data_IF_614368241752
#
_entry.id   IF_614368241752
#
_cell.length_a   1.000
_cell.length_b   1.000
_cell.length_c   1.000
_cell.angle_alpha   90.00
_cell.angle_beta   90.00
_cell.angle_gamma   90.00
#
_symmetry.space_group_name_H-M   'P 1'
#
loop_
_entity.id
_entity.type
_entity.pdbx_description
1 polymer ?
#
# COMPACT_ATOMS: atom_id res chain seq x y z
N UNK A 1 -8.18 -27.65 3.97
CA UNK A 1 -9.06 -26.94 5.18
C UNK A 1 -7.40 -26.02 5.49
N UNK A 2 -6.31 -25.06 4.80
CA UNK A 2 -5.45 -24.62 5.69
C UNK A 2 -6.13 -23.75 6.61
N UNK A 3 -5.49 -23.47 7.30
CA UNK A 3 -5.75 -23.40 9.18
C UNK A 3 -5.18 -21.36 8.36
N UNK A 4 -6.04 -20.44 8.80
CA UNK A 4 -5.22 -19.27 8.64
C UNK A 4 -4.50 -18.95 9.14
N UNK A 5 -2.95 -18.73 8.86
CA UNK A 5 -1.91 -18.57 9.08
C UNK A 5 -1.89 -17.08 9.54
N UNK A 6 -2.75 -16.86 10.98
CA UNK A 6 -2.73 -15.41 11.46
C UNK A 6 -1.81 -14.81 12.56
N UNK A 7 -1.27 -14.01 12.61
CA UNK A 7 -0.15 -13.37 13.87
C UNK A 7 -0.34 -14.44 15.16
N UNK A 8 -1.86 -14.03 15.49
CA UNK A 8 -2.16 -15.04 16.56
C UNK A 8 -1.68 -16.54 16.94
N UNK A 9 -2.13 -17.05 15.81
CA UNK A 9 -1.89 -18.65 15.70
C UNK A 9 -0.33 -18.75 15.48
N UNK A 10 0.26 -17.51 14.88
CA UNK A 10 1.83 -17.83 15.19
C UNK A 10 2.24 -17.30 16.17
N UNK A 11 1.47 -16.91 17.82
CA UNK A 11 2.23 -16.67 18.78
C UNK A 11 2.86 -14.81 18.53
N UNK A 12 1.75 -14.57 17.60
CA UNK A 12 2.30 -12.90 17.63
C UNK A 12 1.45 -11.94 18.02
N UNK A 13 1.07 -10.53 18.03
CA UNK A 13 0.43 -9.78 17.70
C UNK A 13 1.40 -8.33 18.15
N UNK A 14 0.40 -7.12 17.80
CA UNK A 14 0.74 -5.57 17.79
C UNK A 14 0.39 -5.36 19.31
N UNK A 15 1.21 -4.72 19.98
CA UNK A 15 0.95 -4.28 20.89
C UNK A 15 0.23 -2.50 21.35
N UNK A 16 -0.53 -2.34 22.35
CA UNK A 16 -0.46 -0.81 22.12
C UNK A 16 0.51 0.29 21.45
N UNK A 17 1.90 0.10 21.47
CA UNK A 17 2.82 1.02 20.97
C UNK A 17 2.77 0.69 19.09
N UNK A 18 1.99 -0.40 18.96
CA UNK A 18 1.87 -1.26 17.39
C UNK A 18 3.49 -1.98 16.98
N UNK A 19 4.26 -2.34 17.96
CA UNK A 19 5.26 -3.31 18.31
C UNK A 19 4.96 -4.25 17.96
N UNK A 20 5.43 -5.52 17.15
CA UNK A 20 5.49 -6.86 17.28
C UNK A 20 6.01 -7.51 18.31
N UNK A 21 5.38 -8.26 19.07
CA UNK A 21 5.39 -8.85 20.01
C UNK A 21 4.84 -10.16 20.23
N UNK A 22 6.09 -11.16 21.54
CA UNK A 22 4.98 -12.16 21.18
C UNK A 22 4.18 -12.26 22.10
N UNK A 23 3.08 -13.05 22.05
CA UNK A 23 1.91 -13.23 23.13
C UNK A 23 2.32 -13.57 24.39
N UNK A 24 3.14 -14.79 24.61
CA UNK A 24 3.43 -15.21 25.71
C UNK A 24 4.76 -14.45 26.37
N UNK A 25 5.10 -13.67 27.05
CA UNK A 25 6.11 -12.54 27.23
C UNK A 25 6.45 -11.83 26.78
N UNK A 26 5.66 -10.88 26.19
CA UNK A 26 5.64 -9.93 25.24
C UNK A 26 7.00 -9.21 24.95
N UNK A 27 8.04 -10.23 24.12
CA UNK A 27 9.10 -10.37 23.74
C UNK A 27 9.28 -10.03 22.14
N UNK A 28 10.49 -9.32 21.79
CA UNK A 28 10.50 -8.40 20.04
C UNK A 28 10.47 -9.54 19.06
N UNK A 29 10.10 -9.45 18.19
CA UNK A 29 10.59 -10.59 16.88
C UNK A 29 11.89 -11.04 16.83
N UNK A 30 12.60 -12.29 17.27
CA UNK A 30 13.20 -12.75 16.59
C UNK A 30 13.76 -13.20 15.14
N UNK A 31 14.84 -12.78 14.16
CA UNK A 31 14.35 -13.56 13.01
C UNK A 31 15.63 -15.01 12.92
N UNK A 32 14.82 -16.28 12.95
CA UNK A 32 15.33 -17.68 12.82
C UNK A 32 15.70 -17.79 11.89
N UNK A 33 14.56 -17.80 10.41
CA UNK A 33 15.29 -18.12 9.58
C UNK A 33 14.19 -17.93 8.32
N UNK A 34 14.03 -17.58 6.95
CA UNK A 34 13.59 -17.04 5.94
C UNK A 34 11.85 -17.74 5.74
N UNK A 35 12.09 -18.63 5.55
CA UNK A 35 10.49 -19.01 5.63
C UNK A 35 9.81 -18.41 6.75
N UNK A 36 10.10 -18.83 8.10
CA UNK A 36 9.52 -18.22 9.53
C UNK A 36 9.28 -16.62 9.19
N UNK A 37 10.09 -16.23 9.03
CA UNK A 37 10.11 -14.50 8.23
C UNK A 37 8.92 -14.43 7.22
N UNK A 38 9.10 -15.20 6.35
CA UNK A 38 7.71 -15.07 5.17
C UNK A 38 6.29 -15.01 5.57
N UNK A 39 6.26 -16.27 6.74
CA UNK A 39 4.98 -16.93 6.98
C UNK A 39 4.34 -15.92 8.01
N UNK A 40 5.38 -15.13 8.67
CA UNK A 40 4.95 -14.26 9.75
C UNK A 40 4.64 -12.83 8.46
N UNK A 41 5.58 -12.51 7.41
CA UNK A 41 5.27 -11.44 7.13
C UNK A 41 3.79 -11.81 6.10
N UNK A 42 3.07 -12.79 5.47
CA UNK A 42 2.11 -12.90 5.05
C UNK A 42 1.37 -12.97 6.08
N UNK A 43 1.18 -13.10 7.17
CA UNK A 43 0.53 -13.23 8.17
C UNK A 43 -0.28 -11.66 8.81
N UNK A 44 1.33 -11.28 8.74
CA UNK A 44 1.01 -10.04 9.23
C UNK A 44 0.60 -8.69 7.96
N UNK A 45 0.44 -9.25 6.40
CA UNK A 45 -0.21 -8.72 5.55
C UNK A 45 -1.66 -8.81 6.15
N UNK A 46 -2.79 -9.88 6.31
CA UNK A 46 -4.19 -9.76 6.59
C UNK A 46 -4.01 -8.88 7.71
N UNK A 47 -3.24 -9.17 8.86
CA UNK A 47 -3.30 -8.22 10.05
C UNK A 47 -3.66 -6.92 9.13
N UNK A 48 -2.45 -6.09 8.41
CA UNK A 48 -2.28 -4.50 8.31
C UNK A 48 -3.66 -4.32 7.55
N UNK A 49 -4.33 -5.38 6.82
CA UNK A 49 -6.02 -5.19 5.95
C UNK A 49 -6.72 -5.12 6.68
N UNK A 50 -6.87 -6.33 7.71
CA UNK A 50 -7.59 -5.84 8.94
C UNK A 50 -7.88 -4.75 9.92
N UNK A 51 -6.90 -3.94 9.86
CA UNK A 51 -6.12 -2.54 10.58
C UNK A 51 -6.86 -1.68 9.36
N UNK A 52 -6.54 -1.62 8.30
CA UNK A 52 -6.96 -0.42 7.47
C UNK A 52 -8.78 -0.52 6.97
N UNK A 53 -8.95 -1.79 7.30
CA UNK A 53 -10.70 -2.12 7.26
C UNK A 53 -11.24 -1.51 8.64
N UNK A 54 -11.00 -1.91 9.66
CA UNK A 54 -11.79 -2.01 10.92
C UNK A 54 -10.98 -0.35 11.89
N UNK A 55 -9.87 0.20 11.66
CA UNK A 55 -9.00 1.31 12.30
C UNK A 55 -9.38 2.57 11.43
N UNK A 56 -9.37 2.38 10.59
CA UNK A 56 -9.01 3.41 9.30
C UNK A 56 -10.67 3.39 8.80
N UNK A 57 -11.26 2.65 8.34
CA UNK A 57 -12.64 2.33 8.04
C UNK A 57 -12.64 2.25 6.47
N UNK A 58 -11.44 1.94 5.68
CA UNK A 58 -11.39 1.54 4.52
C UNK A 58 -11.96 0.54 3.53
N UNK A 59 -12.29 0.38 2.76
CA UNK A 59 -13.03 -0.62 1.90
C UNK A 59 -12.05 -1.45 1.10
N UNK A 60 -11.78 -2.61 1.02
CA UNK A 60 -11.45 -2.98 -0.20
C UNK A 60 -12.24 -2.89 -1.51
N UNK A 61 -11.72 -2.25 -2.67
CA UNK A 61 -12.58 -2.14 -3.81
C UNK A 61 -11.59 -3.17 -5.20
N UNK A 62 -12.44 -3.95 -5.85
CA UNK A 62 -11.60 -4.35 -7.10
C UNK A 62 -11.50 -3.87 -7.67
N UNK A 63 -10.37 -4.11 -9.11
CA UNK A 63 -10.17 -2.99 -9.93
C UNK A 63 -9.24 -3.97 -11.31
N UNK A 64 -9.83 -4.20 -11.85
CA UNK A 64 -9.75 -5.34 -12.88
C UNK A 64 -8.59 -4.41 -13.90
N UNK A 65 -7.92 -5.09 -13.79
CA UNK A 65 -6.69 -4.76 -15.00
C UNK A 65 -6.52 -5.65 -16.26
N UNK A 66 -6.55 -5.20 -17.22
CA UNK A 66 -5.73 -5.98 -18.72
C UNK A 66 -4.51 -6.01 -18.58
N UNK A 67 -3.79 -7.01 -18.38
CA UNK A 67 -2.50 -7.67 -18.18
C UNK A 67 -2.01 -8.60 -19.03
N UNK A 68 -0.82 -8.67 -19.58
CA UNK A 68 -0.15 -9.80 -20.17
C UNK A 68 1.22 -10.54 -18.83
N UNK A 69 0.60 -11.92 -19.39
CA UNK A 69 1.10 -12.78 -18.48
C UNK A 69 2.03 -13.41 -19.32
N UNK A 70 3.56 -14.39 -18.54
CA UNK A 70 4.70 -14.52 -18.92
C UNK A 70 4.39 -15.27 -20.44
N UNK A 71 3.88 -15.69 -20.97
CA UNK A 71 3.31 -16.41 -21.90
C UNK A 71 3.24 -15.29 -22.91
N UNK A 72 2.62 -14.22 -22.78
CA UNK A 72 2.47 -13.54 -23.83
C UNK A 72 0.75 -13.34 -23.98
N UNK A 73 0.06 -13.95 -22.62
CA UNK A 73 -1.30 -14.09 -22.91
C UNK A 73 -2.05 -13.00 -21.82
N UNK A 74 -3.13 -11.81 -22.54
CA UNK A 74 -3.55 -10.77 -22.37
C UNK A 74 -4.41 -11.46 -21.73
N UNK A 75 -5.09 -11.08 -20.04
CA UNK A 75 -5.71 -11.64 -19.30
C UNK A 75 -6.33 -10.33 -18.37
N UNK A 76 -8.20 -10.30 -18.16
CA UNK A 76 -8.36 -9.63 -17.07
C UNK A 76 -8.42 -9.96 -15.48
N UNK A 77 -6.68 -9.42 -15.28
CA UNK A 77 -6.72 -9.19 -13.66
C UNK A 77 -7.36 -8.71 -12.84
N UNK A 78 -7.99 -9.19 -12.20
CA UNK A 78 -8.49 -8.69 -10.60
C UNK A 78 -8.02 -8.12 -9.17
N UNK A 79 -7.13 -7.10 -9.84
CA UNK A 79 -6.29 -6.35 -8.73
C UNK A 79 -7.49 -5.62 -7.99
N UNK A 80 -6.61 -5.07 -7.03
CA UNK A 80 -7.57 -4.34 -5.59
C UNK A 80 -6.71 -3.07 -5.21
N UNK A 81 -7.99 -1.99 -5.09
CA UNK A 81 -7.03 -0.76 -4.11
C UNK A 81 -7.94 -1.33 -2.78
N UNK A 82 -7.63 -0.19 -1.63
CA UNK A 82 -7.83 0.50 -0.56
C UNK A 82 -8.45 1.46 -0.46
N UNK A 83 -9.92 2.01 -0.36
CA UNK A 83 -10.00 3.77 -0.48
C UNK A 83 -11.09 3.90 0.79
N UNK A 84 -11.20 5.50 1.30
CA UNK A 84 -11.96 6.08 1.88
C UNK A 84 -12.67 6.22 1.80
N UNK A 85 -14.24 5.72 2.48
CA UNK A 85 -15.15 6.06 2.26
C UNK A 85 -15.69 7.58 1.71
N UNK A 86 -16.49 7.36 0.28
CA UNK A 86 -16.76 9.07 -0.35
C UNK A 86 -15.61 9.87 -1.03
N UNK A 87 -14.51 9.13 -1.16
CA UNK A 87 -13.25 10.03 -1.86
C UNK A 87 -13.53 10.58 -2.77
N UNK A 88 -14.58 10.09 -3.50
CA UNK A 88 -15.00 10.86 -4.93
C UNK A 88 -15.55 11.94 -4.84
N UNK A 89 -15.91 11.85 -3.83
CA UNK A 89 -17.04 13.47 -3.14
C UNK A 89 -15.52 14.76 -2.57
N UNK A 90 -14.30 14.33 -2.22
CA UNK A 90 -13.30 14.79 -1.69
C UNK A 90 -12.90 15.61 -2.67
N UNK A 91 -12.39 17.38 -2.31
CA UNK A 91 -11.77 17.76 -3.12
C UNK A 91 -10.25 17.45 -3.39
N UNK A 92 -9.42 16.83 -2.20
CA UNK A 92 -8.29 16.26 -2.52
C UNK A 92 -8.16 14.81 -1.90
N UNK A 93 -7.61 13.82 -2.67
CA UNK A 93 -7.25 12.66 -2.46
C UNK A 93 -5.93 12.29 -2.71
N UNK A 94 -5.45 11.46 -1.53
CA UNK A 94 -3.71 11.00 -1.01
C UNK A 94 -4.16 9.34 -1.72
N UNK A 95 -2.92 9.41 -3.22
CA UNK A 95 -2.46 8.00 -3.24
C UNK A 95 -1.63 7.64 -2.45
N UNK A 96 -1.38 6.36 -2.08
CA UNK A 96 -0.24 5.99 -1.17
C UNK A 96 0.30 4.48 -2.47
N UNK A 97 1.45 4.31 -2.34
CA UNK A 97 2.33 3.30 -3.84
C UNK A 97 3.32 2.97 -2.49
N UNK A 98 3.58 1.79 -2.17
CA UNK A 98 4.70 1.16 -2.02
C UNK A 98 5.26 1.07 -3.01
N UNK A 99 6.75 0.44 -2.32
CA UNK A 99 7.83 -0.18 -3.25
C UNK A 99 7.72 -1.89 -3.93
N UNK A 100 8.56 -2.20 -4.40
CA UNK A 100 8.44 -3.74 -4.69
C UNK A 100 8.78 -4.64 -4.06
N UNK A 101 8.45 -5.97 -4.27
CA UNK A 101 8.62 -7.29 -3.84
C UNK A 101 7.15 -7.54 -2.22
N UNK A 102 8.14 -8.65 -1.61
CA UNK A 102 6.90 -9.09 -0.32
C UNK A 102 5.63 -7.66 -0.21
N UNK A 103 5.87 -6.39 0.03
CA UNK A 103 5.16 -5.65 0.52
C UNK A 103 4.05 -5.21 -0.26
N UNK A 104 2.96 -4.97 0.92
CA UNK A 104 1.62 -4.68 0.22
C UNK A 104 0.24 -3.22 0.86
N UNK A 105 -0.79 -2.99 0.56
CA UNK A 105 -1.57 -1.94 1.28
C UNK A 105 -1.33 -2.16 2.84
N UNK A 106 -0.96 -1.05 3.08
CA UNK A 106 -0.75 -0.49 4.74
C UNK A 106 1.02 -0.38 5.07
N UNK A 107 1.82 -0.95 4.07
CA UNK A 107 2.50 -1.25 4.34
C UNK A 107 4.15 -0.52 3.51
N UNK A 108 5.17 -0.19 3.98
CA UNK A 108 5.91 0.55 3.50
C UNK A 108 7.72 -0.67 3.68
N UNK A 109 7.80 -1.27 4.70
CA UNK A 109 8.68 -2.38 5.11
C UNK A 109 8.59 -3.45 6.13
N UNK A 110 8.10 -4.68 5.42
CA UNK A 110 8.06 -6.06 6.43
C UNK A 110 9.06 -5.93 7.95
N UNK A 111 10.31 -5.71 7.44
CA UNK A 111 11.85 -5.58 8.18
C UNK A 111 11.10 -4.32 9.25
N UNK A 112 10.69 -3.02 8.86
CA UNK A 112 10.41 -2.15 9.90
C UNK A 112 9.52 -2.47 10.78
N UNK A 113 8.08 -2.78 10.10
CA UNK A 113 7.09 -3.13 10.94
C UNK A 113 7.67 -4.15 12.39
N UNK A 114 8.17 -5.69 11.44
CA UNK A 114 8.81 -6.23 12.64
C UNK A 114 9.56 -6.14 13.99
N UNK A 115 10.86 -5.42 12.96
CA UNK A 115 11.69 -4.57 14.15
C UNK A 115 10.91 -3.47 15.31
N UNK A 116 10.68 -2.89 14.47
CA UNK A 116 10.51 -1.38 15.29
C UNK A 116 9.02 -1.19 15.33
N UNK A 117 7.88 -0.64 14.73
CA UNK A 117 6.50 -0.69 15.25
C UNK A 117 5.45 -0.68 13.94
N UNK A 118 4.77 -0.43 13.49
CA UNK A 118 3.52 0.19 12.52
C UNK A 118 3.95 1.55 12.56
N UNK A 119 4.16 2.52 13.56
CA UNK A 119 4.17 3.91 13.09
C UNK A 119 5.41 4.44 12.33
N UNK A 120 6.56 3.60 11.63
CA UNK A 120 7.45 3.73 11.09
C UNK A 120 7.44 2.71 9.98
N UNK A 121 6.89 1.66 9.87
CA UNK A 121 7.05 0.35 9.07
C UNK A 121 5.75 0.46 8.03
N UNK A 122 4.57 1.38 8.68
CA UNK A 122 3.56 0.97 7.61
C UNK A 122 2.68 1.97 7.17
N UNK A 123 2.13 2.14 6.20
CA UNK A 123 1.91 3.18 5.57
C UNK A 123 0.35 4.23 6.18
N UNK A 124 -0.22 3.88 7.93
CA UNK A 124 -1.26 4.38 8.85
C UNK A 124 -0.81 5.67 9.00
N UNK A 125 0.38 6.19 8.89
CA UNK A 125 0.36 7.34 9.68
C UNK A 125 0.32 8.38 8.54
N UNK A 126 0.46 8.10 7.38
CA UNK A 126 -0.05 8.67 5.78
C UNK A 126 -1.75 9.15 5.69
N UNK A 127 -2.52 7.93 6.18
CA UNK A 127 -3.76 7.76 6.01
C UNK A 127 -4.03 8.39 7.36
N UNK A 128 -3.68 8.12 8.56
CA UNK A 128 -4.49 8.86 9.24
C UNK A 128 -4.34 10.25 9.05
N UNK A 129 -3.19 10.98 8.85
CA UNK A 129 -3.04 12.69 8.50
C UNK A 129 -4.34 12.67 7.55
N UNK A 130 -3.98 11.79 5.95
CA UNK A 130 -5.34 12.38 5.33
C UNK A 130 -6.49 12.29 6.08
N UNK A 131 -7.04 10.90 6.64
CA UNK A 131 -8.67 11.28 6.78
C UNK A 131 -8.61 12.46 7.74
N UNK A 132 -7.71 12.48 9.13
CA UNK A 132 -8.05 14.02 9.53
C UNK A 132 -7.98 15.61 8.92
N UNK A 133 -7.55 15.49 7.78
CA UNK A 133 -7.56 16.69 7.13
C UNK A 133 -8.71 16.47 5.90
N UNK A 134 -9.82 15.54 6.10
CA UNK A 134 -11.32 15.65 5.11
C UNK A 134 -10.73 15.19 3.98
N UNK A 135 -9.70 14.50 3.91
CA UNK A 135 -9.21 14.49 2.30
C UNK A 135 -9.28 12.43 2.06
N UNK A 136 -9.86 12.16 0.65
CA UNK A 136 -9.87 10.36 0.35
C UNK A 136 -9.04 10.34 0.15
N UNK A 137 -8.30 8.80 0.49
CA UNK A 137 -7.75 8.11 0.44
C UNK A 137 -7.89 6.94 -0.21
N UNK A 138 -6.62 6.60 -1.29
CA UNK A 138 -6.43 5.06 -2.11
C UNK A 138 -5.23 4.67 -1.71
N UNK A 139 -5.44 3.08 -1.44
CA UNK A 139 -3.84 2.79 -1.31
C UNK A 139 -3.38 1.96 -2.22
N UNK A 140 -2.60 1.75 -3.15
CA UNK A 140 -2.82 0.72 -4.74
C UNK A 140 -2.54 -0.38 -3.85
N UNK A 141 -2.45 -1.51 -4.56
CA UNK A 141 -1.99 -2.95 -4.91
C UNK A 141 -1.00 -3.16 -5.88
N UNK A 142 0.38 -2.89 -6.00
CA UNK A 142 0.99 -2.17 -7.19
C UNK A 142 1.76 -3.83 -7.46
N UNK A 143 1.32 -4.41 -6.23
CA UNK A 143 2.65 -5.99 -6.14
C UNK A 143 1.31 -6.94 -6.32
N UNK A 144 2.17 -8.13 -7.22
CA UNK A 144 1.00 -9.12 -7.39
C UNK A 144 1.78 -10.31 -7.05
N UNK A 145 1.38 -11.78 -6.87
CA UNK A 145 2.57 -13.03 -6.75
C UNK A 145 2.61 -13.59 -8.17
N UNK A 146 1.59 -12.87 -8.75
CA UNK A 146 1.75 -13.26 -10.35
C UNK A 146 2.88 -12.89 -11.26
N UNK A 147 3.22 -13.37 -12.54
CA UNK A 147 4.63 -12.60 -12.84
C UNK A 147 3.84 -11.86 -14.16
N UNK A 148 3.57 -10.64 -14.15
CA UNK A 148 2.72 -10.13 -15.10
C UNK A 148 3.56 -9.02 -15.76
N UNK A 149 3.36 -8.67 -16.90
CA UNK A 149 4.03 -7.72 -17.95
C UNK A 149 3.69 -6.15 -17.36
N UNK A 150 4.40 -5.19 -16.92
CA UNK A 150 4.34 -3.87 -16.53
C UNK A 150 2.51 -3.98 -15.69
N UNK A 151 2.23 -4.54 -15.00
CA UNK A 151 1.31 -4.70 -13.99
C UNK A 151 1.37 -3.56 -13.28
N UNK A 152 1.94 -3.08 -12.27
CA UNK A 152 2.04 -1.63 -11.69
C UNK A 152 1.60 -0.27 -12.18
N UNK A 153 2.01 -0.24 -13.54
CA UNK A 153 1.72 0.78 -14.40
C UNK A 153 0.46 0.19 -14.96
N UNK A 154 -0.23 -0.47 -15.53
CA UNK A 154 -1.28 -0.65 -15.71
C UNK A 154 -2.65 -0.62 -14.71
N UNK A 155 -2.31 -1.00 -13.38
CA UNK A 155 -2.82 -1.07 -12.67
C UNK A 155 -3.10 0.37 -11.65
N UNK A 156 -2.50 1.05 -11.94
CA UNK A 156 -2.67 2.73 -11.68
C UNK A 156 -3.74 3.31 -12.42
N UNK A 157 -2.96 2.81 -14.06
CA UNK A 157 -3.56 3.32 -14.77
C UNK A 157 -5.55 2.90 -14.91
N UNK A 158 -5.78 1.76 -14.49
CA UNK A 158 -7.21 0.99 -13.87
C UNK A 158 -7.65 2.23 -12.97
N UNK A 159 -7.31 2.10 -11.95
CA UNK A 159 -7.35 3.00 -10.59
C UNK A 159 -7.80 4.22 -11.13
N UNK A 160 -6.93 4.48 -12.08
CA UNK A 160 -7.41 6.61 -12.16
C UNK A 160 -8.64 6.04 -13.38
N UNK A 161 -8.74 5.34 -14.18
CA UNK A 161 -9.60 5.23 -15.17
C UNK A 161 -11.27 4.80 -14.70
N UNK A 162 -11.20 3.91 -13.50
CA UNK A 162 -12.46 3.32 -13.27
C UNK A 162 -12.73 4.19 -12.03
N UNK A 163 -11.59 4.96 -11.30
CA UNK A 163 -11.90 5.39 -9.83
C UNK A 163 -11.90 7.06 -9.87
N UNK A 164 -11.32 7.73 -10.72
CA UNK A 164 -11.00 9.24 -10.47
C UNK A 164 -11.15 10.20 -11.43
N UNK A 165 -11.38 9.41 -13.21
CA UNK A 165 -11.52 9.81 -14.27
C UNK A 165 -12.55 11.03 -13.94
N UNK A 166 -13.82 10.72 -13.99
CA UNK A 166 -15.33 11.54 -13.74
C UNK A 166 -15.34 11.60 -12.47
N UNK A 167 -14.84 12.15 -11.35
CA UNK A 167 -14.89 12.70 -10.08
C UNK A 167 -14.71 13.67 -9.50
N UNK A 168 -15.25 14.57 -8.80
CA UNK A 168 -14.90 16.01 -8.44
C UNK A 168 -13.72 16.01 -7.59
N UNK A 169 -12.67 15.60 -8.00
CA UNK A 169 -11.45 15.45 -6.57
C UNK A 169 -10.60 16.66 -7.79
N UNK A 170 -10.19 17.86 -7.20
CA UNK A 170 -9.71 18.55 -7.85
C UNK A 170 -7.76 18.56 -7.60
N UNK A 171 -7.37 17.65 -6.32
CA UNK A 171 -6.16 17.72 -6.23
C UNK A 171 -5.68 16.49 -5.51
N UNK A 172 -4.28 15.74 -6.28
CA UNK A 172 -4.18 14.60 -6.02
C UNK A 172 -2.89 14.74 -5.10
N UNK A 173 -2.56 14.41 -4.15
CA UNK A 173 -1.25 13.99 -3.76
C UNK A 173 -0.66 12.39 -3.58
N UNK A 174 0.49 12.17 -4.16
CA UNK A 174 0.71 11.05 -4.14
C UNK A 174 2.07 10.62 -2.90
N UNK A 175 2.16 9.64 -2.46
CA UNK A 175 3.04 8.99 -1.30
C UNK A 175 3.66 7.67 -1.97
N UNK A 176 4.81 8.27 -2.48
CA UNK A 176 5.40 6.66 -3.50
C UNK A 176 6.83 6.35 -3.13
N UNK A 177 6.83 5.24 -2.30
CA UNK A 177 8.09 4.89 -1.96
C UNK A 177 8.95 3.95 -3.21
N UNK A 178 10.31 4.13 -3.07
CA UNK A 178 11.26 3.10 -4.03
C UNK A 178 10.66 2.99 -5.44
N UNK A 179 10.24 2.00 -5.79
CA UNK A 179 9.56 1.53 -6.76
C UNK A 179 8.63 2.22 -7.35
N UNK A 180 7.76 2.75 -6.62
CA UNK A 180 6.35 3.22 -6.82
C UNK A 180 6.62 4.54 -6.91
N UNK A 181 7.44 5.32 -6.71
CA UNK A 181 7.69 6.49 -7.81
C UNK A 181 8.49 6.50 -8.80
N UNK A 182 8.58 5.52 -9.81
CA UNK A 182 8.86 4.85 -10.69
C UNK A 182 7.49 4.91 -12.16
N UNK A 183 6.62 3.78 -10.96
CA UNK A 183 5.26 3.26 -11.20
C UNK A 183 4.63 4.31 -11.59
N UNK A 184 4.55 5.02 -10.86
CA UNK A 184 3.51 6.84 -10.80
C UNK A 184 3.81 7.50 -11.50
N UNK A 185 5.54 7.77 -12.26
CA UNK A 185 5.58 8.24 -12.96
C UNK A 185 5.71 7.72 -14.03
N UNK A 186 5.62 6.55 -14.57
CA UNK A 186 5.19 6.07 -15.88
C UNK A 186 3.81 6.06 -16.36
N UNK A 187 3.09 5.49 -15.18
CA UNK A 187 1.59 5.80 -15.65
C UNK A 187 0.55 6.84 -15.93
N UNK A 188 1.49 7.84 -15.29
CA UNK A 188 1.51 9.79 -15.75
C UNK A 188 2.02 10.17 -17.21
N UNK A 189 3.03 9.11 -17.70
CA UNK A 189 3.43 10.01 -19.19
C UNK A 189 2.65 9.48 -20.15
N UNK A 190 2.25 8.21 -20.56
CA UNK A 190 0.86 7.75 -21.28
C UNK A 190 -0.22 8.86 -21.26
N UNK A 191 -0.64 9.01 -20.47
CA UNK A 191 -2.09 9.84 -20.34
C UNK A 191 -1.68 11.04 -20.52
N UNK A 192 -0.74 12.10 -21.31
CA UNK A 192 -0.47 13.48 -20.97
C UNK A 192 -0.95 13.91 -22.39
N UNK A 193 -1.25 12.90 -23.41
CA UNK A 193 -1.95 13.53 -24.40
C UNK A 193 -3.47 13.35 -24.87
N UNK A 194 -4.72 13.44 -23.58
CA UNK A 194 -5.48 13.09 -23.57
C UNK A 194 -6.16 13.19 -22.17
N UNK A 195 -5.28 13.06 -21.59
CA UNK A 195 -5.99 13.69 -19.64
C UNK A 195 -5.52 14.77 -19.19
N UNK A 196 -6.28 15.49 -18.72
CA UNK A 196 -6.37 16.90 -17.87
C UNK A 196 -6.13 16.32 -16.46
N UNK A 197 -5.44 15.55 -16.38
CA UNK A 197 -4.96 14.95 -14.86
C UNK A 197 -4.36 16.46 -14.03
N UNK A 198 -5.42 16.26 -12.87
CA UNK A 198 -5.59 17.30 -11.47
C UNK A 198 -3.98 17.89 -11.36
N UNK A 199 -3.85 18.76 -11.03
CA UNK A 199 -2.34 18.96 -10.37
C UNK A 199 -1.89 17.94 -9.47
N UNK A 200 -0.63 17.10 -10.05
CA UNK A 200 -0.05 16.05 -8.88
C UNK A 200 1.11 17.11 -8.33
N UNK A 201 1.07 17.04 -6.83
CA UNK A 201 1.74 16.82 -5.80
C UNK A 201 2.36 15.38 -5.37
N UNK A 202 3.78 15.37 -5.98
CA UNK A 202 4.13 13.96 -5.41
C UNK A 202 5.55 14.62 -4.22
N UNK A 203 5.30 13.25 -3.48
CA UNK A 203 6.30 13.37 -2.79
C UNK A 203 7.73 12.09 -2.80
N UNK A 204 8.50 11.93 -3.31
CA UNK A 204 9.01 10.74 -3.47
C UNK A 204 9.92 10.38 -2.53
N UNK A 205 9.43 8.98 -1.65
CA UNK A 205 10.64 8.61 -0.50
C UNK A 205 11.63 7.78 -0.97
N UNK A 206 12.87 7.79 -0.60
CA UNK A 206 14.10 7.46 -0.58
C UNK A 206 14.72 6.90 0.54
N UNK A 207 14.89 5.98 0.77
CA UNK A 207 16.14 5.61 2.03
C UNK A 207 17.60 6.09 1.33
N UNK A 208 18.11 7.14 2.36
CA UNK A 208 19.44 7.51 2.49
C UNK A 208 20.04 5.85 3.47
N UNK A 209 21.14 5.50 2.94
CA UNK A 209 22.07 4.76 4.31
C UNK A 209 21.97 5.38 5.38
N UNK A 210 21.62 5.14 6.06
CA UNK A 210 22.30 6.23 7.51
C UNK A 210 21.53 7.28 8.66
N UNK A 211 20.29 7.37 7.86
CA UNK A 211 19.26 8.03 8.86
C UNK A 211 17.90 7.47 9.03
N UNK A 212 17.85 6.59 10.28
CA UNK A 212 16.68 6.03 10.90
C UNK A 212 15.59 7.11 10.84
N UNK A 213 15.29 8.12 9.89
CA UNK A 213 14.42 8.84 10.11
C UNK A 213 13.55 9.15 8.08
N UNK A 214 12.41 8.19 8.48
CA UNK A 214 11.46 8.77 7.24
C UNK A 214 11.85 10.47 7.18
N UNK A 215 12.04 11.07 6.04
CA UNK A 215 11.47 12.53 6.29
C UNK A 215 10.09 12.31 5.68
N UNK A 216 9.23 12.84 6.94
CA UNK A 216 7.88 13.49 7.04
C UNK A 216 8.40 14.89 6.00
N UNK A 217 8.13 15.37 5.36
CA UNK A 217 8.43 16.23 4.64
C UNK A 217 6.96 16.31 3.98
N UNK A 218 6.82 18.05 4.82
CA UNK A 218 5.22 18.66 4.39
C UNK A 218 4.67 18.01 3.21
N UNK A 219 3.17 18.05 3.70
CA UNK A 219 2.07 18.32 3.10
C UNK A 219 0.78 18.70 4.41
#
# INVERSE_FOLDING_TARGET
MSYEQTLQNMGYRFNENGELRTINGNTPFVFTNQADYERIGDAMTTELYGILESSYGLTKIEVPAEVEDKCGIVINFLGFVYASPGFQQKSTVLLIIHGSGAVRPGQWSRRLIMNENLEVGSQFPYIRRALANNWGVIVCSTNTDEEFSDYPRLHLCSVYEQLLRDTNVQRFFVVAHSRGGSDIAKSGQQNTKDLHMPRIEASFMSWRTGTKQMAYKSF
#
